data_IF_487804121668
#
_entry.id   IF_487804121668
#
_cell.length_a   1.000
_cell.length_b   1.000
_cell.length_c   1.000
_cell.angle_alpha   90.00
_cell.angle_beta   90.00
_cell.angle_gamma   90.00
#
_symmetry.space_group_name_H-M   'P 1'
#
loop_
_entity.id
_entity.type
_entity.pdbx_description
1 polymer ?
#
# COMPACT_ATOMS: atom_id res chain seq x y z
N UNK A 1 -7.32 -17.50 33.46
CA UNK A 1 -8.67 -17.22 33.32
C UNK A 1 -9.53 -17.37 34.71
N UNK A 2 -9.83 -16.47 35.45
CA UNK A 2 -10.51 -16.42 37.05
C UNK A 2 -11.90 -15.84 36.34
N UNK A 3 -12.99 -16.80 36.08
CA UNK A 3 -14.39 -16.91 35.94
C UNK A 3 -14.78 -17.17 37.34
N UNK A 4 -15.71 -16.20 38.13
CA UNK A 4 -16.43 -16.33 39.05
C UNK A 4 -18.05 -16.73 38.63
N UNK A 5 -18.70 -17.65 39.28
CA UNK A 5 -20.33 -18.37 38.95
C UNK A 5 -21.07 -17.79 40.27
N UNK A 6 -21.83 -16.83 39.44
CA UNK A 6 -23.07 -16.28 40.44
C UNK A 6 -24.05 -17.60 40.92
N UNK A 7 -24.55 -17.16 42.32
CA UNK A 7 -25.62 -17.99 42.61
C UNK A 7 -26.82 -18.53 41.52
N UNK A 8 -26.59 -17.97 40.89
CA UNK A 8 -27.94 -17.76 39.33
C UNK A 8 -27.62 -18.83 38.52
N UNK A 9 -26.32 -19.12 38.44
CA UNK A 9 -25.37 -20.32 37.31
C UNK A 9 -25.39 -19.45 36.05
N UNK A 10 -25.47 -17.93 36.39
CA UNK A 10 -24.49 -16.73 35.38
C UNK A 10 -23.53 -16.71 35.31
N UNK A 11 -22.59 -16.51 34.22
CA UNK A 11 -21.54 -16.44 34.11
C UNK A 11 -20.84 -14.72 34.24
N UNK A 12 -20.33 -14.04 35.11
CA UNK A 12 -19.48 -12.71 34.81
C UNK A 12 -18.58 -12.97 34.34
N UNK A 13 -17.99 -12.69 32.75
CA UNK A 13 -16.62 -12.57 32.54
C UNK A 13 -16.15 -10.78 33.13
N UNK A 14 -15.78 -11.36 34.34
CA UNK A 14 -14.21 -10.58 35.15
C UNK A 14 -13.48 -10.16 34.14
N UNK A 15 -13.14 -10.68 33.71
CA UNK A 15 -11.77 -10.10 32.65
C UNK A 15 -12.48 -8.93 31.83
N UNK A 16 -13.59 -9.17 31.20
CA UNK A 16 -14.03 -7.49 30.33
C UNK A 16 -14.07 -6.44 30.87
N UNK A 17 -13.79 -5.60 30.37
CA UNK A 17 -13.11 -4.19 30.59
C UNK A 17 -13.75 -3.44 29.46
N UNK A 18 -14.87 -2.37 29.94
CA UNK A 18 -15.56 -1.23 29.21
C UNK A 18 -14.36 -0.01 29.91
N UNK A 19 -13.52 0.42 28.81
CA UNK A 19 -13.29 1.97 28.92
C UNK A 19 -12.81 3.01 27.92
N UNK A 20 -12.90 4.45 28.45
CA UNK A 20 -12.66 5.29 27.53
C UNK A 20 -11.45 6.00 27.55
N UNK A 21 -10.99 6.14 26.10
CA UNK A 21 -9.73 6.66 25.46
C UNK A 21 -10.23 8.27 24.89
N UNK A 22 -9.30 9.09 25.91
CA UNK A 22 -9.64 10.78 25.07
C UNK A 22 -8.47 11.21 24.65
N UNK A 23 -8.61 11.41 23.31
CA UNK A 23 -7.49 12.44 22.60
C UNK A 23 -7.27 13.76 22.88
N UNK A 24 -6.87 14.50 24.13
CA UNK A 24 -6.66 16.11 24.46
C UNK A 24 -5.11 16.14 24.29
N UNK A 25 -4.30 14.90 23.13
CA UNK A 25 -3.10 15.65 22.56
C UNK A 25 -3.12 16.61 21.66
N UNK A 26 -1.86 16.78 20.81
CA UNK A 26 -1.73 18.25 20.16
C UNK A 26 -2.05 17.49 18.47
N UNK A 27 -2.68 17.00 18.15
CA UNK A 27 -3.14 16.65 16.78
C UNK A 27 -4.22 15.19 16.42
N UNK A 28 -4.72 15.30 15.49
CA UNK A 28 -5.68 14.53 15.51
C UNK A 28 -4.40 12.65 15.98
N UNK A 29 -5.45 11.27 15.96
CA UNK A 29 -4.38 9.81 16.44
C UNK A 29 -5.14 9.08 16.12
N UNK A 30 -4.39 8.01 16.18
CA UNK A 30 -4.89 6.45 16.29
C UNK A 30 -5.00 5.82 17.59
N UNK A 31 -5.40 4.97 17.67
CA UNK A 31 -6.02 4.04 18.97
C UNK A 31 -5.46 2.80 18.72
N UNK A 32 -4.11 2.30 19.21
CA UNK A 32 -3.62 1.23 18.63
C UNK A 32 -3.79 0.04 19.43
N UNK A 33 -4.21 -1.18 19.70
CA UNK A 33 -4.47 -2.37 20.49
C UNK A 33 -2.82 -2.95 20.25
N UNK A 34 -1.84 -3.15 21.25
CA UNK A 34 -0.86 -3.80 21.20
C UNK A 34 -1.20 -4.54 21.85
N UNK A 35 -0.09 -5.62 20.58
CA UNK A 35 -0.81 -7.57 20.76
C UNK A 35 0.42 -7.71 20.95
N UNK A 36 2.12 -7.37 21.57
CA UNK A 36 2.93 -7.79 21.34
C UNK A 36 3.85 -7.44 19.95
N UNK A 37 3.03 -7.14 18.46
CA UNK A 37 3.63 -7.11 17.21
C UNK A 37 2.80 -5.78 16.72
N UNK A 38 2.18 -5.58 15.21
CA UNK A 38 2.02 -4.37 14.63
C UNK A 38 0.73 -3.78 15.09
N UNK A 39 -0.41 -4.57 15.78
CA UNK A 39 -1.31 -3.96 16.62
C UNK A 39 -2.69 -3.37 15.48
N UNK A 40 -3.66 -4.10 15.32
CA UNK A 40 -4.77 -3.49 14.83
C UNK A 40 -5.50 -2.13 15.43
N UNK A 41 -5.47 -1.09 14.56
CA UNK A 41 -5.94 0.37 14.88
C UNK A 41 -7.85 -0.38 15.39
N UNK A 42 -7.89 0.06 16.64
CA UNK A 42 -9.10 -0.14 17.44
C UNK A 42 -9.97 1.43 17.02
N UNK A 43 -9.21 2.84 16.98
CA UNK A 43 -9.90 3.41 16.91
C UNK A 43 -9.21 4.60 15.46
N UNK A 44 -9.69 4.64 14.70
CA UNK A 44 -8.65 6.07 13.42
C UNK A 44 -9.53 6.85 13.32
N UNK A 45 -8.15 7.86 13.53
CA UNK A 45 -8.34 9.37 13.38
C UNK A 45 -9.21 9.83 14.44
N UNK A 46 -9.23 9.73 16.24
CA UNK A 46 -9.56 10.41 17.02
C UNK A 46 -8.92 11.56 16.00
N UNK A 47 -9.85 12.41 16.69
CA UNK A 47 -10.03 14.20 16.60
C UNK A 47 -9.57 14.66 18.33
N UNK A 48 -8.96 15.74 18.14
CA UNK A 48 -8.58 16.43 19.64
C UNK A 48 -9.60 17.08 20.39
N UNK A 49 -10.06 16.45 21.85
CA UNK A 49 -11.48 16.01 22.24
C UNK A 49 -12.16 15.21 22.34
N UNK A 50 -11.74 14.41 21.44
CA UNK A 50 -12.83 13.26 21.41
C UNK A 50 -12.51 12.00 22.06
N UNK A 51 -13.57 11.34 22.29
CA UNK A 51 -13.57 9.92 23.10
C UNK A 51 -13.60 8.63 22.34
N UNK A 52 -13.70 7.80 22.76
CA UNK A 52 -14.25 6.82 22.29
C UNK A 52 -14.25 5.93 23.72
N UNK A 53 -15.51 4.68 23.54
CA UNK A 53 -15.20 3.86 23.93
C UNK A 53 -14.98 2.61 23.74
N UNK A 54 -14.22 1.89 24.10
CA UNK A 54 -13.33 0.33 24.06
C UNK A 54 -13.96 -0.43 24.59
N UNK A 55 -14.29 -1.76 24.11
CA UNK A 55 -14.35 -3.18 24.76
C UNK A 55 -13.07 -4.14 24.80
N UNK A 56 -12.61 -3.92 26.30
CA UNK A 56 -11.53 -4.72 25.96
C UNK A 56 -11.19 -5.51 27.03
N UNK A 57 -10.13 -6.09 27.80
CA UNK A 57 -9.77 -6.56 29.44
C UNK A 57 -8.67 -6.37 29.99
N UNK A 58 -8.48 -6.77 31.54
CA UNK A 58 -7.48 -6.31 31.91
C UNK A 58 -6.41 -6.88 31.37
N UNK A 59 -4.79 -6.15 31.81
CA UNK A 59 -3.28 -6.41 31.16
C UNK A 59 -3.66 -5.94 29.46
N UNK A 60 -5.07 -6.00 28.89
CA UNK A 60 -5.05 -5.57 27.48
C UNK A 60 -3.65 -4.46 27.43
N UNK A 61 -3.26 -4.37 26.35
CA UNK A 61 -2.42 -3.10 25.89
C UNK A 61 -3.03 -2.19 25.20
N UNK A 62 -2.80 -1.04 24.78
CA UNK A 62 -2.68 -0.17 23.92
C UNK A 62 -1.83 1.00 23.42
N UNK A 63 -1.71 1.91 22.66
CA UNK A 63 -0.71 2.77 21.87
C UNK A 63 -1.58 3.94 21.24
N UNK A 64 -0.97 4.95 21.41
CA UNK A 64 -1.03 5.85 20.40
C UNK A 64 -0.42 6.31 19.60
N UNK A 65 -0.64 6.58 18.06
CA UNK A 65 -0.01 6.44 17.13
C UNK A 65 -0.64 8.12 16.58
N UNK A 66 0.92 8.94 15.71
CA UNK A 66 0.38 9.78 14.92
C UNK A 66 -0.67 9.40 13.94
N UNK A 67 -1.79 9.73 13.30
CA UNK A 67 -2.82 9.55 12.38
C UNK A 67 -1.97 8.78 11.11
N UNK A 68 -2.45 7.52 10.84
CA UNK A 68 -2.55 6.85 9.79
C UNK A 68 -0.94 6.54 9.12
N UNK A 69 0.02 6.63 10.36
CA UNK A 69 1.00 5.95 10.51
C UNK A 69 1.37 5.20 11.73
N UNK A 70 2.00 4.59 12.01
CA UNK A 70 2.33 3.66 13.21
C UNK A 70 3.58 4.07 14.32
N UNK A 71 4.00 5.58 14.32
CA UNK A 71 4.59 5.75 14.74
C UNK A 71 4.14 6.54 16.18
N UNK A 72 4.22 6.09 17.11
CA UNK A 72 4.10 6.45 18.98
C UNK A 72 4.10 7.57 19.15
N UNK A 73 3.15 8.39 19.77
CA UNK A 73 3.29 9.55 20.49
C UNK A 73 3.08 9.64 21.87
N UNK A 74 2.68 8.46 22.39
CA UNK A 74 3.20 8.32 23.63
C UNK A 74 3.51 6.89 24.40
N UNK A 75 3.60 6.63 25.75
CA UNK A 75 3.79 5.55 26.18
C UNK A 75 3.09 4.44 26.19
N UNK A 76 3.43 2.98 25.93
CA UNK A 76 2.63 1.49 26.15
C UNK A 76 1.20 1.80 27.23
N UNK A 77 0.01 1.80 26.69
CA UNK A 77 -1.11 2.07 28.15
C UNK A 77 -1.47 1.07 28.13
N UNK A 78 -1.22 0.13 29.50
CA UNK A 78 -1.88 -1.29 29.83
C UNK A 78 -3.14 -1.06 30.73
N UNK A 79 -4.16 -1.56 30.29
CA UNK A 79 -5.44 -1.60 30.84
C UNK A 79 -4.90 -2.29 32.38
N UNK A 80 -5.57 -1.63 33.46
CA UNK A 80 -6.08 -2.37 34.90
C UNK A 80 -7.30 -2.01 35.24
N UNK A 81 -7.59 -2.82 36.46
CA UNK A 81 -8.93 -2.95 36.64
C UNK A 81 -10.01 -1.71 37.20
N UNK A 82 -8.85 -0.56 37.64
CA UNK A 82 -9.06 0.32 38.37
C UNK A 82 -9.26 1.77 37.53
N UNK A 83 -8.76 1.63 36.62
CA UNK A 83 -8.99 3.10 35.71
C UNK A 83 -9.78 2.39 34.74
N UNK A 84 -10.51 3.17 34.69
CA UNK A 84 -11.55 3.28 33.69
C UNK A 84 -11.46 4.34 32.21
N UNK A 85 -10.62 5.84 32.70
CA UNK A 85 -10.43 6.40 31.98
C UNK A 85 -9.39 6.58 31.29
N UNK A 86 -8.32 6.42 29.91
CA UNK A 86 -7.12 6.43 29.73
C UNK A 86 -7.02 7.91 28.83
N UNK A 87 -5.75 9.12 28.84
CA UNK A 87 -5.61 9.94 28.09
C UNK A 87 -4.57 10.25 27.60
N UNK A 88 -4.51 11.08 26.04
CA UNK A 88 -3.37 11.45 25.67
C UNK A 88 -3.27 12.56 25.32
N UNK A 89 -2.73 13.52 26.37
CA UNK A 89 -2.08 14.83 26.89
C UNK A 89 -1.68 15.44 26.06
N UNK A 90 -1.18 17.03 25.95
CA UNK A 90 -0.79 17.49 25.20
C UNK A 90 0.98 17.11 25.65
N UNK A 91 1.07 17.47 26.67
CA UNK A 91 2.43 17.34 27.68
C UNK A 91 3.11 15.63 27.03
N UNK A 92 2.40 14.78 26.96
CA UNK A 92 2.74 13.10 26.97
C UNK A 92 3.06 13.36 25.28
N UNK A 93 2.60 14.22 24.44
CA UNK A 93 2.79 13.96 23.21
C UNK A 93 4.12 15.03 23.20
N UNK A 94 4.33 16.14 23.57
CA UNK A 94 5.60 16.66 23.73
C UNK A 94 6.48 15.89 24.28
N UNK A 95 6.09 15.30 25.35
CA UNK A 95 7.52 14.75 26.00
C UNK A 95 7.97 13.64 25.13
N UNK A 96 7.28 12.48 24.34
CA UNK A 96 7.47 11.71 23.64
C UNK A 96 8.08 12.27 21.91
N UNK A 97 8.04 13.26 22.04
CA UNK A 97 8.06 13.56 20.40
C UNK A 97 9.55 13.90 21.42
N UNK A 98 10.18 14.76 22.32
CA UNK A 98 11.41 16.04 22.22
C UNK A 98 12.28 14.81 22.82
N UNK A 99 11.98 13.31 23.29
CA UNK A 99 13.54 12.81 24.06
C UNK A 99 13.76 11.39 23.71
N UNK A 100 13.87 11.34 22.06
CA UNK A 100 14.72 10.37 21.67
C UNK A 100 14.38 10.23 20.43
N UNK A 101 15.90 10.66 20.04
CA UNK A 101 16.21 10.28 18.16
C UNK A 101 16.47 9.22 17.73
N UNK A 102 16.82 7.59 19.02
CA UNK A 102 17.15 6.54 18.73
C UNK A 102 16.49 5.95 19.54
N UNK A 103 15.07 5.11 19.44
CA UNK A 103 14.68 4.15 20.36
C UNK A 103 14.06 3.12 20.33
N UNK A 104 13.82 2.16 20.14
CA UNK A 104 13.11 1.22 19.92
C UNK A 104 11.92 1.15 20.07
N UNK A 105 10.44 1.23 19.22
CA UNK A 105 9.44 1.68 19.13
C UNK A 105 8.45 0.53 19.88
N UNK A 106 9.24 -0.66 19.58
CA UNK A 106 8.69 -1.99 20.83
C UNK A 106 9.53 -2.80 21.20
N UNK A 107 10.46 -1.84 22.26
CA UNK A 107 11.38 -2.62 22.69
C UNK A 107 11.84 -4.00 23.29
N UNK A 108 10.65 -4.83 23.00
CA UNK A 108 10.31 -6.24 23.78
C UNK A 108 10.81 -6.94 22.59
N UNK A 109 9.73 -6.34 21.32
CA UNK A 109 9.38 -6.86 19.96
C UNK A 109 11.13 -7.03 19.66
N UNK A 110 11.42 -5.85 19.51
CA UNK A 110 13.10 -5.15 18.46
C UNK A 110 13.77 -6.07 18.86
N UNK A 111 13.84 -6.32 20.70
CA UNK A 111 15.34 -6.92 21.04
C UNK A 111 15.48 -8.50 21.21
N UNK A 112 13.65 -8.96 20.37
CA UNK A 112 13.48 -10.35 20.43
C UNK A 112 13.90 -10.86 18.39
N UNK A 113 13.78 -9.84 17.74
CA UNK A 113 13.80 -9.54 16.66
C UNK A 113 15.21 -9.91 16.03
N UNK A 114 15.33 -8.47 16.75
CA UNK A 114 16.97 -8.83 16.28
C UNK A 114 17.60 -9.59 16.49
N UNK A 115 17.37 -10.60 17.86
CA UNK A 115 18.10 -11.59 17.72
C UNK A 115 18.05 -12.77 17.11
N UNK A 116 16.90 -13.01 16.46
CA UNK A 116 16.17 -13.33 14.98
C UNK A 116 16.69 -13.47 13.82
N UNK A 117 17.44 -12.48 13.72
CA UNK A 117 18.28 -11.71 12.84
C UNK A 117 17.51 -11.08 11.86
N UNK A 118 16.19 -10.30 12.24
CA UNK A 118 15.07 -9.37 11.43
C UNK A 118 15.45 -8.20 11.38
N UNK A 119 16.57 -7.58 11.91
CA UNK A 119 17.67 -6.51 11.06
C UNK A 119 18.34 -6.83 10.11
N UNK A 120 18.55 -8.24 9.71
CA UNK A 120 18.92 -8.26 8.28
C UNK A 120 17.79 -8.75 7.41
N UNK A 121 16.47 -9.35 7.71
CA UNK A 121 15.51 -9.78 6.79
C UNK A 121 15.02 -8.86 6.16
N UNK A 122 14.65 -8.00 7.07
CA UNK A 122 13.38 -6.56 7.25
C UNK A 122 14.10 -5.20 7.37
N UNK A 123 15.17 -5.12 7.02
CA UNK A 123 15.91 -3.99 7.36
C UNK A 123 14.93 -2.77 7.50
N UNK A 124 14.61 -1.91 6.55
CA UNK A 124 13.56 -1.12 6.28
C UNK A 124 12.46 -1.34 7.45
N UNK A 125 11.96 -2.53 8.01
CA UNK A 125 10.84 -2.25 8.95
C UNK A 125 11.72 -1.58 10.39
N UNK A 126 13.03 -2.54 10.56
CA UNK A 126 13.75 -2.67 11.52
C UNK A 126 13.96 -1.34 12.10
N UNK A 127 14.89 -0.75 10.85
CA UNK A 127 15.15 0.42 11.28
C UNK A 127 14.19 1.67 11.69
N UNK A 128 13.26 1.45 10.98
CA UNK A 128 12.35 2.55 11.09
C UNK A 128 11.77 2.35 12.89
N UNK A 129 11.57 1.09 12.82
CA UNK A 129 10.40 0.60 14.14
C UNK A 129 11.54 -0.05 15.56
N UNK A 130 12.59 -0.15 14.93
CA UNK A 130 14.04 -0.70 15.94
C UNK A 130 15.41 -0.31 16.10
N UNK A 131 15.49 0.92 15.84
CA UNK A 131 16.84 1.19 15.56
C UNK A 131 17.91 1.08 16.58
N UNK A 132 17.51 1.00 17.55
CA UNK A 132 18.44 0.73 19.34
C UNK A 132 18.43 -0.27 19.41
N UNK A 133 17.92 -1.85 18.91
CA UNK A 133 17.78 -3.15 18.69
C UNK A 133 18.82 -3.75 17.66
N UNK A 134 18.79 -2.77 16.54
CA UNK A 134 19.53 -3.44 15.16
C UNK A 134 20.68 -2.63 15.00
N UNK A 135 21.02 -1.25 16.24
CA UNK A 135 22.30 -0.18 15.95
C UNK A 135 22.08 0.80 14.92
N UNK A 136 21.31 0.39 14.19
CA UNK A 136 21.05 1.56 12.83
C UNK A 136 20.32 2.98 13.04
N UNK A 137 20.37 3.66 14.19
CA UNK A 137 20.28 5.05 14.75
C UNK A 137 20.04 6.22 13.76
N UNK A 138 21.37 5.75 12.52
CA UNK A 138 21.34 7.11 11.79
C UNK A 138 20.78 7.00 10.44
N UNK A 139 20.17 5.37 10.28
CA UNK A 139 19.19 5.01 8.75
C UNK A 139 18.11 5.06 9.13
N UNK A 140 17.67 5.74 10.75
CA UNK A 140 16.18 6.08 10.71
C UNK A 140 15.97 7.54 9.92
N UNK A 141 17.14 8.18 9.42
CA UNK A 141 16.60 9.34 8.92
C UNK A 141 16.59 8.83 7.12
N UNK A 142 15.03 9.26 6.49
CA UNK A 142 15.30 8.55 5.27
C UNK A 142 15.98 9.24 4.26
N UNK A 143 16.66 10.98 4.77
CA UNK A 143 17.70 11.42 3.71
C UNK A 143 19.21 10.62 3.90
N UNK A 144 19.39 10.00 4.58
CA UNK A 144 20.79 9.24 4.91
C UNK A 144 20.50 8.02 4.03
N UNK A 145 19.37 7.16 4.30
CA UNK A 145 18.85 5.77 4.43
C UNK A 145 18.73 5.43 2.98
N UNK A 146 17.72 6.18 2.05
CA UNK A 146 16.94 6.47 1.13
C UNK A 146 17.57 6.95 0.13
N UNK A 147 18.84 7.10 -0.22
CA UNK A 147 19.44 7.79 -1.30
C UNK A 147 20.30 6.24 -2.17
N UNK A 148 20.06 6.52 -3.15
CA UNK A 148 20.84 5.33 -4.15
C UNK A 148 21.63 4.50 -4.10
N UNK A 149 22.73 5.76 -3.35
CA UNK A 149 24.56 5.21 -2.81
C UNK A 149 24.53 4.63 -1.77
N UNK A 150 23.19 4.87 -1.11
CA UNK A 150 23.41 4.19 0.46
C UNK A 150 23.04 2.66 0.27
N UNK A 151 22.12 2.51 -0.84
CA UNK A 151 21.29 1.36 -0.90
C UNK A 151 21.68 0.55 -2.19
N UNK A 152 23.01 0.77 -2.72
CA UNK A 152 23.82 0.32 -3.29
C UNK A 152 23.17 0.17 -5.11
N UNK A 153 22.30 1.32 -6.04
CA UNK A 153 21.43 1.49 -6.68
C UNK A 153 22.54 2.08 -7.36
N UNK A 154 23.46 1.97 -8.28
CA UNK A 154 24.45 2.37 -9.37
C UNK A 154 23.86 2.16 -10.87
N UNK A 155 22.69 1.38 -10.87
CA UNK A 155 21.78 1.09 -12.20
C UNK A 155 21.53 1.93 -13.02
N UNK A 156 21.94 2.59 -14.47
CA UNK A 156 21.10 3.21 -15.19
C UNK A 156 19.80 3.07 -15.18
N UNK A 157 18.92 3.68 -15.52
CA UNK A 157 17.29 3.61 -15.94
C UNK A 157 17.09 2.46 -16.54
N UNK A 158 16.11 1.82 -16.80
CA UNK A 158 15.49 0.84 -17.57
C UNK A 158 15.39 0.82 -19.06
N UNK A 159 14.93 2.29 -19.11
CA UNK A 159 14.04 3.09 -20.17
C UNK A 159 14.95 4.72 -20.66
N UNK A 160 15.35 4.98 -21.98
CA UNK A 160 16.26 5.56 -22.51
C UNK A 160 14.84 6.50 -22.85
N UNK A 161 15.34 7.38 -23.33
CA UNK A 161 14.71 8.20 -24.68
C UNK A 161 14.74 7.25 -25.95
N UNK A 162 13.16 7.16 -26.59
CA UNK A 162 12.59 6.22 -27.53
C UNK A 162 12.48 5.01 -26.84
N UNK A 163 13.01 4.37 -26.14
CA UNK A 163 12.90 3.17 -25.65
C UNK A 163 10.99 2.37 -25.31
N UNK A 164 10.46 3.67 -25.06
CA UNK A 164 8.86 3.06 -24.97
C UNK A 164 8.58 3.27 -26.11
N UNK A 165 8.38 3.99 -26.97
CA UNK A 165 8.32 4.14 -28.20
C UNK A 165 8.25 2.78 -28.86
N UNK A 166 9.79 2.42 -29.12
CA UNK A 166 10.26 1.09 -29.77
C UNK A 166 9.79 -0.38 -29.21
N UNK A 167 9.74 -0.36 -27.78
CA UNK A 167 8.82 -1.52 -27.10
C UNK A 167 7.56 -1.16 -27.79
N UNK A 168 6.52 -0.48 -27.32
CA UNK A 168 5.22 -0.86 -27.63
C UNK A 168 4.81 -1.13 -29.15
N UNK A 169 5.73 -0.32 -30.49
CA UNK A 169 5.56 -0.76 -31.65
C UNK A 169 5.94 -2.27 -31.66
N UNK A 170 6.75 -3.04 -30.59
CA UNK A 170 7.31 -4.45 -30.88
C UNK A 170 6.40 -5.19 -30.24
N UNK A 171 4.97 -4.70 -29.36
CA UNK A 171 4.29 -5.72 -28.66
C UNK A 171 3.22 -5.75 -29.82
N UNK A 172 3.00 -4.89 -30.67
CA UNK A 172 1.88 -5.25 -31.34
C UNK A 172 2.01 -6.42 -32.63
N UNK A 173 3.05 -6.50 -32.93
CA UNK A 173 3.80 -7.64 -33.63
C UNK A 173 4.19 -9.38 -32.83
N UNK A 174 4.92 -9.06 -31.65
CA UNK A 174 5.33 -10.09 -30.86
C UNK A 174 4.42 -10.79 -29.99
N UNK A 175 3.12 -10.41 -29.67
CA UNK A 175 2.25 -11.17 -29.37
C UNK A 175 0.74 -11.47 -29.96
N UNK A 176 0.97 -11.98 -30.93
CA UNK A 176 -0.25 -12.59 -31.54
C UNK A 176 -1.60 -13.03 -31.01
N UNK A 177 -1.00 -14.06 -30.17
CA UNK A 177 -1.73 -14.79 -29.09
C UNK A 177 -2.91 -13.90 -28.26
N UNK A 178 -2.32 -12.66 -27.81
CA UNK A 178 -3.18 -11.96 -26.70
C UNK A 178 -4.09 -11.09 -27.55
N UNK A 179 -3.90 -10.93 -29.23
CA UNK A 179 -4.72 -9.97 -30.09
C UNK A 179 -4.80 -8.94 -29.66
N UNK A 180 -3.69 -8.47 -28.88
CA UNK A 180 -3.41 -6.80 -29.13
C UNK A 180 -3.98 -5.97 -30.22
N UNK A 181 -4.46 -4.73 -29.25
CA UNK A 181 -4.90 -3.66 -30.61
C UNK A 181 -4.41 -2.48 -29.60
N UNK A 182 -4.36 -1.49 -30.43
CA UNK A 182 -3.53 0.10 -30.08
C UNK A 182 -5.26 0.14 -29.58
N UNK A 183 -5.58 1.36 -28.98
CA UNK A 183 -7.10 1.86 -28.48
C UNK A 183 -6.12 3.42 -28.83
N UNK A 184 -5.02 3.75 -28.66
CA UNK A 184 -3.97 4.95 -28.74
C UNK A 184 -2.92 4.95 -29.27
N UNK A 185 -2.20 5.43 -30.06
CA UNK A 185 -0.55 5.71 -30.08
C UNK A 185 -0.32 6.57 -31.40
N UNK A 186 1.27 6.79 -30.95
CA UNK A 186 1.74 8.13 -31.94
C UNK A 186 1.08 7.78 -33.41
N UNK A 187 1.77 9.44 -34.19
CA UNK A 187 1.63 10.54 -33.62
C UNK A 187 0.15 11.08 -33.38
N UNK A 188 -0.96 10.35 -33.16
CA UNK A 188 -2.20 10.74 -32.97
C UNK A 188 -2.90 10.76 -31.38
N UNK A 189 -2.05 10.47 -30.61
CA UNK A 189 -1.59 9.96 -29.03
C UNK A 189 -0.79 9.65 -28.40
N UNK A 190 -0.60 9.14 -27.10
CA UNK A 190 -0.03 8.11 -26.28
C UNK A 190 -0.49 6.87 -26.42
N UNK A 191 0.53 6.12 -26.26
CA UNK A 191 -0.12 4.37 -26.71
C UNK A 191 -0.80 3.84 -25.71
N UNK A 192 -1.98 3.37 -25.42
CA UNK A 192 -2.93 2.41 -24.72
C UNK A 192 -3.12 1.33 -25.61
N UNK A 193 -2.65 0.29 -25.13
CA UNK A 193 -2.77 -1.14 -25.72
C UNK A 193 -3.76 -1.45 -24.44
N UNK A 194 -4.42 -2.72 -25.49
CA UNK A 194 -5.20 -3.43 -25.03
C UNK A 194 -5.16 -5.28 -25.61
N UNK A 195 -4.85 -6.37 -24.56
CA UNK A 195 -4.71 -7.64 -24.81
C UNK A 195 -5.88 -7.92 -24.70
N UNK A 196 -6.45 -8.80 -25.29
CA UNK A 196 -7.55 -10.12 -25.18
C UNK A 196 -7.13 -11.35 -24.85
N UNK A 197 -7.61 -12.06 -23.81
CA UNK A 197 -7.27 -13.44 -22.77
C UNK A 197 -5.55 -13.29 -22.77
N UNK A 198 -5.68 -12.16 -21.90
CA UNK A 198 -4.17 -11.89 -21.38
C UNK A 198 -3.89 -13.16 -20.55
N UNK A 199 -4.93 -13.14 -19.30
CA UNK A 199 -5.05 -13.98 -18.46
C UNK A 199 -6.09 -14.61 -18.39
N UNK A 200 -5.61 -16.66 -17.81
CA UNK A 200 -6.92 -17.17 -17.67
C UNK A 200 -8.31 -17.23 -16.94
N UNK A 201 -9.05 -17.57 -16.87
CA UNK A 201 -9.92 -17.76 -15.95
C UNK A 201 -9.74 -17.96 -14.84
N UNK A 202 -9.10 -18.99 -14.46
CA UNK A 202 -8.50 -19.56 -12.96
C UNK A 202 -7.22 -19.29 -12.51
N UNK A 203 -6.50 -18.63 -13.56
CA UNK A 203 -5.69 -17.29 -12.86
C UNK A 203 -6.31 -16.15 -12.41
N UNK A 204 -7.16 -15.74 -12.88
CA UNK A 204 -7.75 -14.23 -12.45
C UNK A 204 -8.28 -14.61 -10.99
N UNK A 205 -9.42 -15.97 -11.01
CA UNK A 205 -10.04 -16.51 -10.25
C UNK A 205 -8.95 -16.70 -8.82
N UNK A 206 -8.05 -17.23 -8.97
CA UNK A 206 -7.16 -17.64 -8.12
C UNK A 206 -6.49 -16.24 -7.67
N UNK A 207 -6.16 -15.35 -8.42
CA UNK A 207 -5.61 -13.74 -7.76
C UNK A 207 -6.63 -12.94 -7.08
N UNK A 208 -7.96 -12.66 -7.06
CA UNK A 208 -9.03 -12.86 -6.62
C UNK A 208 -8.91 -13.51 -5.02
N UNK A 209 -9.32 -14.96 -5.30
CA UNK A 209 -9.37 -15.50 -3.61
C UNK A 209 -8.06 -15.45 -2.74
N UNK A 210 -7.07 -15.31 -3.22
CA UNK A 210 -6.12 -15.62 -2.51
C UNK A 210 -5.71 -13.65 -1.85
N UNK A 211 -6.75 -13.04 -1.98
CA UNK A 211 -6.82 -11.42 -1.61
C UNK A 211 -8.40 -11.42 -0.84
N UNK A 212 -8.94 -12.12 -1.15
CA UNK A 212 -10.81 -12.14 -0.38
C UNK A 212 -10.82 -11.60 0.54
N UNK A 213 -9.94 -11.87 2.08
CA UNK A 213 -9.72 -11.61 3.20
C UNK A 213 -9.38 -10.51 3.52
N UNK A 214 -8.24 -9.54 2.69
CA UNK A 214 -7.87 -8.75 2.78
C UNK A 214 -8.03 -7.36 1.99
N UNK A 215 -8.97 -6.97 1.66
CA UNK A 215 -9.94 -5.97 1.17
C UNK A 215 -10.07 -4.98 1.97
N UNK A 216 -9.66 -3.93 1.79
CA UNK A 216 -9.63 -2.23 3.05
C UNK A 216 -10.31 -1.65 2.15
N UNK A 217 -10.49 -0.18 2.44
CA UNK A 217 -11.45 0.78 2.23
C UNK A 217 -10.30 1.34 1.66
N UNK A 218 -9.63 1.85 -0.34
CA UNK A 218 -8.95 2.45 -0.16
C UNK A 218 -8.70 3.84 0.20
N UNK A 219 -7.36 4.02 0.35
CA UNK A 219 -6.46 5.54 1.18
C UNK A 219 -5.95 6.04 -0.14
N UNK A 220 -6.13 7.19 0.10
CA UNK A 220 -4.53 8.08 -0.66
C UNK A 220 -3.31 8.13 0.22
N UNK A 221 -2.45 8.66 -0.57
CA UNK A 221 -1.12 8.77 0.53
C UNK A 221 -0.84 10.10 1.04
N UNK A 222 -0.69 10.41 2.27
CA UNK A 222 -0.98 11.58 2.91
C UNK A 222 0.62 12.15 3.35
N UNK A 223 1.06 13.10 3.91
CA UNK A 223 2.42 13.41 4.18
C UNK A 223 3.26 12.22 4.92
N UNK A 224 4.24 12.65 4.57
CA UNK A 224 5.54 11.53 4.33
C UNK A 224 5.63 12.23 6.28
N UNK A 225 5.87 11.45 7.42
CA UNK A 225 6.60 11.78 8.49
C UNK A 225 7.84 11.78 8.40
N UNK A 226 9.03 12.50 9.73
CA UNK A 226 10.54 12.07 9.39
C UNK A 226 10.94 10.97 9.55
N UNK A 227 10.61 9.99 9.72
CA UNK A 227 10.83 8.63 8.90
C UNK A 227 10.89 8.15 8.12
N UNK A 228 10.09 8.64 7.14
CA UNK A 228 9.61 8.50 5.56
C UNK A 228 8.20 7.44 5.74
N UNK A 229 7.74 7.42 6.48
CA UNK A 229 6.32 6.17 6.63
C UNK A 229 5.58 7.16 6.39
N UNK A 230 4.18 7.10 4.76
CA UNK A 230 3.26 7.52 4.68
C UNK A 230 2.06 7.16 5.57
N UNK A 231 1.44 8.79 5.61
CA UNK A 231 0.13 8.63 6.13
C UNK A 231 -1.14 8.25 5.37
N UNK A 232 -1.78 7.48 5.67
CA UNK A 232 -3.46 6.88 4.91
C UNK A 232 -4.15 7.94 5.08
N UNK A 233 -4.68 8.38 4.51
CA UNK A 233 -6.20 9.27 4.55
C UNK A 233 -7.25 8.30 3.78
N UNK A 234 -8.20 8.61 4.49
CA UNK A 234 -9.35 7.84 3.78
C UNK A 234 -9.71 8.60 2.69
N UNK A 235 -9.93 8.00 1.28
CA UNK A 235 -10.06 8.38 -0.01
C UNK A 235 -11.74 8.85 -0.14
N UNK A 236 -11.88 10.21 -0.68
CA UNK A 236 -13.17 10.34 -1.29
C UNK A 236 -12.63 10.32 -3.02
N UNK A 237 -12.07 10.25 -3.29
CA UNK A 237 -12.30 10.78 -4.85
C UNK A 237 -11.69 8.80 -5.56
N UNK A 238 -11.83 7.95 -4.64
CA UNK A 238 -11.20 6.48 -4.58
C UNK A 238 -12.25 6.03 -3.93
N UNK A 239 -13.37 5.52 -4.21
CA UNK A 239 -14.18 4.95 -3.31
C UNK A 239 -14.40 2.97 -3.14
N UNK A 240 -13.36 2.66 -4.04
CA UNK A 240 -13.19 0.76 -3.96
C UNK A 240 -12.54 0.32 -2.75
N UNK A 241 -13.21 -0.56 -2.60
CA UNK A 241 -11.14 -1.42 -1.48
C UNK A 241 -10.16 -2.29 -2.49
N UNK A 242 -9.24 -1.89 -1.99
CA UNK A 242 -8.19 -2.38 -1.93
C UNK A 242 -7.02 -3.71 -1.28
N UNK A 243 -6.61 -4.65 -1.97
CA UNK A 243 -6.11 -5.55 -0.92
C UNK A 243 -4.60 -5.21 -2.31
N UNK A 244 -3.52 -5.87 -1.37
CA UNK A 244 -2.15 -6.33 -1.75
C UNK A 244 -1.20 -7.97 -1.83
N UNK A 245 -0.91 -7.89 -3.17
CA UNK A 245 -0.89 -9.52 -3.24
C UNK A 245 0.49 -9.38 -2.37
N UNK A 246 0.56 -9.89 -1.18
CA UNK A 246 1.05 -10.19 0.05
C UNK A 246 2.54 -11.34 -0.77
N UNK A 247 3.54 -11.83 -0.18
CA UNK A 247 4.66 -12.96 -0.05
C UNK A 247 4.33 -14.39 -0.48
N UNK A 248 2.85 -14.79 0.13
CA UNK A 248 1.66 -15.96 -0.17
C UNK A 248 1.44 -16.13 -1.36
N UNK A 249 0.32 -14.37 -1.75
CA UNK A 249 0.18 -14.14 -2.79
C UNK A 249 0.73 -14.30 -4.19
N UNK A 250 2.03 -13.46 -4.18
CA UNK A 250 2.96 -13.20 -4.97
C UNK A 250 3.90 -15.15 -5.05
N UNK A 251 4.08 -15.87 -4.27
CA UNK A 251 4.72 -17.00 -4.50
C UNK A 251 3.48 -17.91 -5.14
N UNK A 252 2.52 -17.55 -5.13
CA UNK A 252 1.56 -18.97 -6.21
C UNK A 252 2.04 -18.55 -7.27
N UNK A 253 2.04 -20.14 -8.01
CA UNK A 253 2.48 -20.30 -9.24
C UNK A 253 1.38 -19.94 -10.27
N UNK A 254 0.15 -19.59 -9.86
CA UNK A 254 -0.49 -18.89 -11.40
C UNK A 254 0.15 -17.53 -11.16
N UNK A 255 -0.12 -17.02 -9.77
CA UNK A 255 0.42 -15.45 -10.02
C UNK A 255 1.53 -15.16 -10.35
N UNK A 256 2.77 -15.97 -9.99
CA UNK A 256 4.09 -16.20 -10.61
C UNK A 256 4.11 -16.11 -11.87
N UNK A 257 3.03 -16.80 -12.81
CA UNK A 257 2.96 -16.95 -14.09
C UNK A 257 2.50 -15.61 -15.02
N UNK A 258 1.93 -14.88 -14.11
CA UNK A 258 1.14 -13.68 -14.74
C UNK A 258 2.12 -12.78 -14.65
N UNK A 259 3.30 -12.32 -13.23
CA UNK A 259 4.08 -11.51 -13.29
C UNK A 259 4.93 -11.81 -14.73
N UNK A 260 5.85 -13.56 -15.13
CA UNK A 260 6.64 -13.89 -16.44
C UNK A 260 6.06 -13.10 -17.55
N UNK A 261 4.61 -13.19 -17.35
CA UNK A 261 4.25 -12.89 -18.98
C UNK A 261 4.26 -11.38 -19.17
N UNK A 262 4.28 -10.73 -18.18
CA UNK A 262 4.12 -9.35 -18.00
C UNK A 262 5.52 -8.60 -18.22
N UNK A 263 6.46 -9.29 -17.42
CA UNK A 263 7.59 -9.16 -17.97
C UNK A 263 8.18 -9.48 -19.53
N UNK A 264 7.52 -10.45 -20.18
CA UNK A 264 7.83 -10.95 -21.31
C UNK A 264 7.68 -10.12 -22.24
N UNK A 265 6.27 -9.68 -21.68
CA UNK A 265 5.74 -8.33 -22.61
C UNK A 265 6.00 -6.72 -22.15
N UNK A 266 6.46 -6.47 -21.36
CA UNK A 266 7.13 -5.36 -21.17
C UNK A 266 8.78 -5.09 -21.55
N UNK A 267 9.50 -6.07 -21.03
CA UNK A 267 10.62 -6.17 -21.20
C UNK A 267 11.66 -6.00 -19.59
N UNK A 268 10.39 -5.01 -18.77
CA UNK A 268 11.31 -4.81 -17.54
C UNK A 268 11.57 -6.03 -16.16
N UNK A 269 12.47 -5.73 -15.62
CA UNK A 269 12.60 -7.24 -15.13
C UNK A 269 12.10 -6.92 -14.00
N UNK A 270 11.43 -8.13 -13.16
CA UNK A 270 10.58 -8.19 -12.23
C UNK A 270 10.96 -7.21 -10.83
N UNK A 271 12.26 -6.89 -10.82
CA UNK A 271 12.67 -6.29 -9.59
C UNK A 271 12.22 -4.84 -9.37
N UNK A 272 11.78 -3.98 -10.77
CA UNK A 272 11.04 -3.14 -10.52
C UNK A 272 9.58 -2.73 -10.55
N UNK A 273 8.90 -3.69 -10.06
CA UNK A 273 7.65 -3.88 -9.94
C UNK A 273 6.75 -3.90 -8.90
N UNK A 274 5.95 -3.04 -8.21
CA UNK A 274 5.45 -3.22 -6.81
C UNK A 274 4.51 -4.67 -6.83
N UNK A 275 4.31 -5.15 -5.79
CA UNK A 275 3.13 -5.54 -5.56
C UNK A 275 1.77 -5.59 -6.41
N UNK A 276 1.20 -6.61 -6.63
CA UNK A 276 -0.31 -6.82 -7.39
C UNK A 276 -1.02 -5.41 -6.46
N UNK A 277 -1.39 -4.75 -6.69
CA UNK A 277 -2.78 -4.01 -6.07
C UNK A 277 -3.98 -4.93 -6.90
N UNK A 278 -4.48 -5.68 -5.95
CA UNK A 278 -5.94 -6.01 -6.49
C UNK A 278 -6.83 -5.10 -5.77
N UNK A 279 -8.14 -4.93 -6.42
CA UNK A 279 -8.94 -4.12 -6.68
C UNK A 279 -10.50 -4.84 -6.75
N UNK A 280 -11.50 -4.06 -6.05
CA UNK A 280 -12.74 -4.10 -5.79
C UNK A 280 -13.68 -2.97 -5.64
N UNK A 281 -14.46 -3.52 -6.65
CA UNK A 281 -15.37 -1.62 -7.16
C UNK A 281 -17.18 -2.57 -7.12
N UNK A 282 -17.90 -2.59 -5.83
CA UNK A 282 -19.18 -2.65 -5.87
C UNK A 282 -19.70 -1.64 -6.91
N UNK A 283 -21.21 -1.56 -7.23
CA UNK A 283 -22.57 -0.87 -7.50
C UNK A 283 -22.30 0.81 -6.80
N UNK A 284 -21.90 1.84 -7.78
CA UNK A 284 -21.82 2.87 -7.86
C UNK A 284 -20.27 3.52 -7.22
N UNK A 285 -19.39 2.29 -7.25
CA UNK A 285 -18.00 3.00 -6.57
C UNK A 285 -17.20 3.17 -7.86
N UNK A 286 -16.01 4.20 -7.66
CA UNK A 286 -15.10 4.82 -8.84
C UNK A 286 -14.24 4.68 -8.71
N UNK A 287 -12.78 5.60 -9.11
CA UNK A 287 -12.15 6.49 -9.12
C UNK A 287 -11.70 7.62 -9.95
N UNK A 288 -11.66 8.79 -9.21
CA UNK A 288 -11.75 9.87 -10.47
C UNK A 288 -10.38 9.97 -10.91
N UNK A 289 -10.28 11.00 -11.75
CA UNK A 289 -9.24 11.20 -12.41
C UNK A 289 -7.75 11.70 -11.36
N UNK A 290 -7.09 10.85 -11.61
CA UNK A 290 -5.67 10.68 -11.71
C UNK A 290 -4.33 10.25 -12.48
N UNK A 291 -3.34 10.43 -12.15
CA UNK A 291 -2.18 9.73 -12.37
C UNK A 291 -1.26 9.19 -11.78
N UNK A 292 -0.53 7.89 -12.49
CA UNK A 292 -0.51 6.76 -11.72
C UNK A 292 1.28 7.10 -11.36
N UNK A 293 1.44 8.15 -11.69
CA UNK A 293 2.75 8.84 -11.10
C UNK A 293 2.73 9.86 -10.47
N UNK A 294 2.68 9.61 -9.16
CA UNK A 294 1.49 10.64 -8.36
C UNK A 294 2.20 12.09 -7.53
N UNK A 295 3.04 13.03 -8.95
CA UNK A 295 3.29 13.76 -8.68
C UNK A 295 5.03 14.01 -8.39
N UNK A 296 5.30 13.50 -9.35
CA UNK A 296 6.83 13.16 -9.27
C UNK A 296 7.62 12.25 -8.52
N UNK A 297 7.67 10.56 -8.39
CA UNK A 297 8.26 9.90 -7.60
C UNK A 297 9.76 10.31 -7.43
N UNK A 298 10.40 11.04 -6.03
CA UNK A 298 11.43 11.20 -5.59
C UNK A 298 12.09 9.67 -5.09
N UNK A 299 11.61 9.20 -5.04
CA UNK A 299 12.01 7.79 -4.25
C UNK A 299 13.28 7.31 -4.99
N UNK A 300 14.55 6.27 -4.33
CA UNK A 300 15.10 5.73 -4.94
C UNK A 300 14.82 4.63 -6.18
N UNK A 301 13.48 4.12 -6.57
CA UNK A 301 13.14 3.63 -7.23
C UNK A 301 12.34 4.21 -8.58
N UNK A 302 12.30 5.61 -8.36
CA UNK A 302 12.13 6.41 -9.48
C UNK A 302 10.88 6.45 -9.79
N UNK A 303 9.99 7.22 -11.12
CA UNK A 303 8.36 7.07 -11.27
C UNK A 303 8.34 5.77 -11.78
N UNK A 304 6.68 5.63 -11.79
CA UNK A 304 6.17 4.84 -12.30
C UNK A 304 5.94 4.51 -13.56
N UNK A 305 6.78 4.34 -14.55
CA UNK A 305 6.85 3.87 -16.02
C UNK A 305 5.76 3.42 -16.62
N UNK A 306 5.02 2.54 -16.46
CA UNK A 306 3.92 1.61 -16.88
C UNK A 306 2.85 1.29 -16.11
N UNK A 307 1.98 1.27 -16.42
CA UNK A 307 0.69 0.53 -15.62
C UNK A 307 0.64 -0.26 -16.57
N UNK A 308 0.31 -2.06 -15.89
CA UNK A 308 -0.54 -2.90 -16.62
C UNK A 308 -1.53 -3.58 -15.57
N UNK A 309 -2.87 -3.12 -16.58
CA UNK A 309 -4.01 -3.32 -15.87
C UNK A 309 -4.70 -4.88 -16.19
N UNK A 310 -4.70 -5.24 -14.67
CA UNK A 310 -5.38 -6.56 -15.51
C UNK A 310 -6.80 -6.26 -15.25
N UNK A 311 -7.72 -6.76 -15.83
CA UNK A 311 -9.27 -7.26 -15.61
C UNK A 311 -9.60 -8.19 -15.31
N UNK A 312 -9.81 -8.79 -13.63
CA UNK A 312 -10.21 -10.08 -12.91
C UNK A 312 -11.81 -10.40 -13.41
N UNK A 313 -13.12 -9.55 -13.92
CA UNK A 313 -13.95 -10.04 -14.03
C UNK A 313 -14.64 -9.33 -14.95
N UNK A 314 -15.50 -9.87 -15.54
CA UNK A 314 -16.76 -9.64 -16.31
C UNK A 314 -17.58 -8.35 -15.25
N UNK A 315 -17.54 -7.39 -15.87
CA UNK A 315 -18.86 -5.95 -15.72
C UNK A 315 -19.65 -5.84 -16.75
N UNK A 316 -20.98 -5.88 -15.71
CA UNK A 316 -22.45 -6.01 -16.81
C UNK A 316 -22.50 -4.86 -17.59
N UNK A 317 -22.44 -3.86 -16.45
CA UNK A 317 -22.59 -2.13 -17.13
C UNK A 317 -21.41 -1.34 -15.98
N UNK A 318 -21.08 -0.43 -17.06
CA UNK A 318 -20.28 0.41 -16.56
C UNK A 318 -18.39 0.19 -16.60
N UNK A 319 -17.73 0.68 -14.85
CA UNK A 319 -16.85 0.22 -14.92
C UNK A 319 -15.08 0.24 -15.73
N UNK A 320 -15.63 1.19 -16.75
CA UNK A 320 -14.69 1.44 -18.07
C UNK A 320 -13.34 2.57 -17.15
N UNK A 321 -12.01 1.97 -17.86
CA UNK A 321 -11.36 2.55 -17.80
C UNK A 321 -11.13 3.32 -18.56
N UNK A 322 -11.30 4.93 -18.42
CA UNK A 322 -11.37 5.89 -18.77
C UNK A 322 -10.30 6.81 -19.07
N UNK A 323 -9.63 7.29 -20.16
CA UNK A 323 -8.52 8.28 -20.82
C UNK A 323 -9.30 9.42 -20.86
N UNK A 324 -9.47 10.84 -20.04
CA UNK A 324 -10.56 11.58 -20.94
C UNK A 324 -9.73 12.54 -21.44
N UNK A 325 -8.60 12.89 -21.64
CA UNK A 325 -7.62 13.54 -22.09
C UNK A 325 -7.69 13.37 -24.08
N UNK A 326 -7.27 11.95 -23.95
CA UNK A 326 -7.29 11.32 -25.46
C UNK A 326 -8.61 10.80 -25.68
N UNK A 327 -9.51 10.58 -25.16
CA UNK A 327 -10.93 10.57 -25.68
C UNK A 327 -10.98 8.72 -25.68
N UNK A 328 -10.17 7.77 -24.52
CA UNK A 328 -10.31 6.41 -25.00
C UNK A 328 -10.98 5.96 -24.18
N UNK A 329 -11.77 4.69 -23.74
CA UNK A 329 -12.04 4.14 -22.69
C UNK A 329 -12.11 2.64 -23.04
N UNK A 330 -11.17 1.80 -22.07
CA UNK A 330 -11.16 0.46 -22.26
C UNK A 330 -12.41 -0.34 -21.36
N UNK A 331 -12.75 -0.95 -21.71
CA UNK A 331 -14.02 -2.15 -21.16
C UNK A 331 -13.85 -2.72 -20.36
N UNK A 332 -13.96 -3.61 -19.13
CA UNK A 332 -13.63 -4.23 -18.51
C UNK A 332 -13.90 -5.49 -18.91
N UNK A 333 -13.45 -6.67 -18.97
CA UNK A 333 -13.68 -8.20 -19.55
C UNK A 333 -12.67 -8.77 -18.57
N UNK A 334 -12.78 -10.05 -18.01
CA UNK A 334 -12.70 -10.97 -17.36
C UNK A 334 -11.28 -11.95 -18.40
N UNK A 335 -10.26 -11.54 -17.93
CA UNK A 335 -9.06 -11.90 -18.74
C UNK A 335 -8.36 -10.97 -19.65
N UNK A 336 -9.12 -10.17 -19.95
CA UNK A 336 -8.15 -8.61 -20.62
C UNK A 336 -7.27 -8.12 -19.62
N UNK A 337 -6.49 -7.32 -20.51
CA UNK A 337 -5.46 -6.02 -19.58
C UNK A 337 -5.23 -4.83 -20.79
N UNK A 338 -5.21 -3.71 -20.25
CA UNK A 338 -4.55 -2.84 -20.78
C UNK A 338 -3.30 -2.23 -20.30
N UNK A 339 -2.72 -1.68 -21.44
CA UNK A 339 -1.11 -1.49 -20.81
C UNK A 339 -1.13 0.06 -21.67
N UNK A 340 -0.30 1.22 -20.56
CA UNK A 340 -0.02 2.32 -21.13
C UNK A 340 1.36 3.11 -20.04
N UNK A 341 2.22 3.94 -20.55
CA UNK A 341 2.90 4.90 -19.95
C UNK A 341 2.64 5.56 -19.29
N UNK A 342 3.07 5.97 -18.03
CA UNK A 342 2.98 6.71 -17.25
C UNK A 342 3.59 8.45 -17.54
N UNK A 343 5.29 8.24 -18.61
CA UNK A 343 5.78 9.15 -18.82
C UNK A 343 5.45 9.15 -20.11
N UNK A 344 6.24 10.02 -20.74
CA UNK A 344 6.78 10.92 -22.16
C UNK A 344 7.99 9.81 -22.98
N UNK A 345 8.22 9.31 -24.12
CA UNK A 345 8.59 8.49 -24.73
C UNK A 345 10.08 9.18 -24.54
N UNK A 346 10.25 11.10 -25.01
CA UNK A 346 11.35 11.62 -25.22
C UNK A 346 12.38 11.87 -23.98
N UNK A 347 11.32 11.69 -22.81
CA UNK A 347 11.74 11.40 -21.25
C UNK A 347 11.77 10.81 -20.62
N UNK A 348 11.78 9.66 -19.77
CA UNK A 348 11.32 8.43 -19.28
C UNK A 348 11.43 9.17 -17.78
N UNK A 349 11.73 10.02 -17.19
CA UNK A 349 11.19 10.94 -16.13
C UNK A 349 10.24 11.57 -16.01
N UNK A 350 9.33 12.46 -16.82
CA UNK A 350 8.77 13.01 -17.22
C UNK A 350 7.49 12.80 -17.51
N UNK A 351 6.41 12.99 -16.78
CA UNK A 351 5.26 12.16 -16.52
C UNK A 351 4.68 13.00 -17.66
N UNK A 352 3.58 12.42 -18.34
CA UNK A 352 2.48 12.83 -19.40
C UNK A 352 1.64 13.02 -19.28
N UNK A 353 1.06 14.20 -19.46
CA UNK A 353 -0.23 14.75 -18.50
C UNK A 353 -1.51 14.26 -19.41
N UNK A 354 -1.59 13.59 -20.38
CA UNK A 354 -2.41 12.92 -21.16
C UNK A 354 -2.67 11.64 -20.73
N UNK A 355 -1.93 11.19 -20.02
CA UNK A 355 -2.30 9.98 -19.38
C UNK A 355 -3.05 9.52 -17.86
N UNK A 356 -3.86 10.87 -17.30
CA UNK A 356 -4.91 11.09 -16.51
C UNK A 356 -5.59 10.52 -17.15
N UNK A 357 -6.10 9.43 -15.62
CA UNK A 357 -6.96 8.41 -16.12
C UNK A 357 -8.29 8.13 -15.16
N UNK A 358 -9.25 7.43 -15.21
CA UNK A 358 -10.36 7.37 -14.03
C UNK A 358 -10.76 6.22 -14.19
N UNK A 359 -11.29 5.43 -13.21
CA UNK A 359 -12.44 3.99 -13.10
C UNK A 359 -13.61 4.56 -12.93
N UNK A 360 -14.49 4.59 -14.23
CA UNK A 360 -15.80 5.12 -14.14
C UNK A 360 -16.69 4.18 -13.32
N UNK A 361 -17.83 4.93 -12.63
CA UNK A 361 -18.39 3.65 -11.27
C UNK A 361 -18.89 2.76 -12.31
N UNK A 362 -19.54 1.60 -11.68
CA UNK A 362 -19.73 0.18 -11.72
C UNK A 362 -21.41 0.34 -11.63
N UNK A 363 -21.92 0.60 -12.79
CA UNK A 363 -23.63 0.38 -12.83
C UNK A 363 -24.47 -0.90 -12.56
N UNK A 364 -23.73 -1.84 -13.24
CA UNK A 364 -24.01 -2.98 -12.46
C UNK A 364 -22.90 -4.63 -12.90
N UNK A 365 -23.22 -5.29 -11.71
CA UNK A 365 -22.31 -6.70 -11.61
C UNK A 365 -20.54 -6.22 -10.69
N UNK A 366 -19.97 -6.59 -10.24
CA UNK A 366 -19.21 -6.01 -9.49
C UNK A 366 -17.52 -6.15 -10.04
N UNK A 367 -16.61 -5.08 -10.40
CA UNK A 367 -15.25 -4.76 -11.01
C UNK A 367 -14.19 -6.07 -10.16
N UNK A 368 -13.58 -6.41 -10.44
CA UNK A 368 -12.41 -7.05 -9.93
C UNK A 368 -11.14 -6.44 -11.16
N UNK A 369 -9.74 -6.16 -10.68
CA UNK A 369 -9.00 -5.70 -11.32
C UNK A 369 -7.46 -5.76 -10.51
N UNK A 370 -6.38 -6.05 -11.37
CA UNK A 370 -4.98 -5.89 -10.44
C UNK A 370 -4.11 -4.87 -11.20
N UNK A 371 -3.58 -3.84 -10.64
CA UNK A 371 -2.45 -2.94 -11.18
C UNK A 371 -1.30 -3.32 -10.89
N UNK A 372 -0.43 -3.93 -12.02
CA UNK A 372 1.13 -4.04 -12.01
C UNK A 372 1.39 -2.66 -12.15
N UNK A 373 2.20 -1.71 -10.99
CA UNK A 373 3.15 -0.29 -11.30
C UNK A 373 4.31 -1.33 -11.24
N UNK A 374 5.34 -0.13 -12.65
CA UNK A 374 6.34 -0.66 -13.24
C UNK A 374 7.42 0.75 -12.95
N UNK A 375 8.65 0.39 -11.91
CA UNK A 375 9.37 1.58 -11.98
C UNK A 375 10.53 1.89 -13.05
N UNK A 376 11.23 2.87 -12.97
CA UNK A 376 12.09 3.36 -13.88
C UNK A 376 13.47 2.22 -13.32
N UNK A 377 13.74 2.21 -12.00
CA UNK A 377 14.66 1.42 -11.26
C UNK A 377 13.88 0.35 -10.53
N UNK A 378 14.79 -0.41 -9.89
CA UNK A 378 14.76 -1.52 -9.17
C UNK A 378 13.72 -0.86 -8.10
N UNK A 379 12.38 -1.62 -7.82
CA UNK A 379 11.40 -0.90 -6.64
C UNK A 379 12.08 -2.34 -5.50
N UNK A 380 12.31 -3.03 -5.81
CA UNK A 380 12.49 -4.15 -4.30
C UNK A 380 13.38 -3.90 -3.30
N UNK A 381 15.04 -3.10 -3.78
CA UNK A 381 15.36 -2.74 -2.96
C UNK A 381 15.07 -1.57 -2.05
N UNK A 382 14.59 -0.47 -2.50
CA UNK A 382 14.58 0.62 -1.86
C UNK A 382 12.90 0.38 -1.33
N UNK A 383 11.88 -0.92 -1.42
CA UNK A 383 10.99 -0.84 -0.82
C UNK A 383 10.95 -1.76 0.54
N UNK A 384 12.01 -2.91 0.38
CA UNK A 384 12.79 -3.63 1.65
C UNK A 384 13.60 -2.59 2.68
N UNK A 385 13.75 -1.69 1.99
CA UNK A 385 14.76 -0.44 3.05
C UNK A 385 13.88 0.44 3.63
N UNK A 386 12.19 0.29 3.12
CA UNK A 386 11.18 1.25 3.55
C UNK A 386 11.47 2.62 2.99
N UNK A 387 12.25 2.65 1.54
CA UNK A 387 12.11 3.98 1.34
C UNK A 387 11.00 4.16 -0.22
N UNK A 388 10.14 3.72 -0.38
CA UNK A 388 8.90 3.87 -1.38
C UNK A 388 7.88 4.19 -0.42
N UNK A 389 8.18 4.28 0.97
CA UNK A 389 6.34 4.80 1.97
C UNK A 389 5.73 4.18 2.18
N UNK A 390 5.94 2.71 1.43
CA UNK A 390 5.28 1.18 2.03
C UNK A 390 6.20 0.13 2.40
N UNK A 391 5.72 -0.56 4.21
CA UNK A 391 6.90 -1.35 4.65
C UNK A 391 5.87 -2.79 4.20
N UNK A 392 5.98 -3.70 3.06
CA UNK A 392 5.89 -4.73 2.26
C UNK A 392 6.36 -6.19 2.98
#
# INVERSE_FOLDING_TARGET
MSVEVNADGTYEDTSAAKVIFKNSGLQEADLRWDNGGFGQVVAHRLAVGQDIVVNTYNGHSFIWTEHGTSRPISERIRISPTKKRYELTREDSLAFIKTKKCVDRYPDFCKKSAKRGECDVAPGWMIVHCPESCNQCDLQDPKIRCRREALDMDQEPIWKPGDLNARFEKILSSFPEYKVKALSQPPDGPWVLEFQDFIKKDEAARLIELNRNSFERSTDQGAVNEFGEMQKVRSTSRTSSNSWCDHNCESDPLVAAIYDRIVQVTGVPKANYEAFQVLQYQNGQFYRTHHDDSGGDSTPAGPRILTFFLYLSDVEEGGETDFPTIGVRAKPKAGSAILWPSMKDEDPENADPRMYHQAMPVIKGTKYAANAWIHLFNYRVPNLWGCTGSFT
#
